data_IF_966586017154
#
_entry.id   IF_966586017154
#
_cell.length_a   1.000
_cell.length_b   1.000
_cell.length_c   1.000
_cell.angle_alpha   90.00
_cell.angle_beta   90.00
_cell.angle_gamma   90.00
#
_symmetry.space_group_name_H-M   'P 1'
#
loop_
_entity.id
_entity.type
_entity.pdbx_description
1 polymer ?
#
# COMPACT_ATOMS: atom_id res chain seq x y z
N UNK A 1 6.05 18.73 7.42
CA UNK A 1 5.06 18.23 8.37
C UNK A 1 3.71 18.26 8.74
N UNK A 2 3.69 17.23 8.79
CA UNK A 2 2.26 16.60 8.29
C UNK A 2 1.44 16.87 8.53
N UNK A 3 0.10 17.52 7.96
CA UNK A 3 -1.17 18.24 8.05
C UNK A 3 -1.90 17.14 9.58
N UNK A 4 -2.05 17.74 10.89
CA UNK A 4 -2.75 17.43 11.76
C UNK A 4 -4.14 16.62 11.02
N UNK A 5 -4.73 17.06 10.06
CA UNK A 5 -6.32 16.40 9.60
C UNK A 5 -5.99 15.83 8.71
N UNK A 6 -4.55 14.83 8.49
CA UNK A 6 -5.11 13.64 7.85
C UNK A 6 -4.78 12.35 8.69
N UNK A 7 -4.27 12.62 9.69
CA UNK A 7 -4.32 11.58 11.26
C UNK A 7 -5.35 11.74 11.98
N UNK A 8 -6.43 12.91 11.55
CA UNK A 8 -7.45 12.87 12.72
C UNK A 8 -8.72 11.18 11.49
N UNK A 9 -8.42 11.91 9.99
CA UNK A 9 -9.00 11.33 9.06
C UNK A 9 -8.68 9.79 9.16
N UNK A 10 -7.50 9.10 9.43
CA UNK A 10 -7.28 8.13 9.87
C UNK A 10 -7.71 7.45 10.88
N UNK A 11 -8.03 8.35 12.33
CA UNK A 11 -8.15 7.85 13.70
C UNK A 11 -10.36 7.75 13.84
N UNK A 12 -10.37 8.40 12.76
CA UNK A 12 -12.07 8.09 12.53
C UNK A 12 -12.20 7.05 11.64
N UNK A 13 -11.55 7.03 10.14
CA UNK A 13 -11.63 5.62 9.80
C UNK A 13 -11.35 4.50 10.50
N UNK A 14 -10.29 4.28 11.14
CA UNK A 14 -10.28 3.16 12.56
C UNK A 14 -11.29 2.70 12.90
N UNK A 15 -11.81 3.90 13.53
CA UNK A 15 -12.58 3.63 14.54
C UNK A 15 -13.88 3.43 13.84
N UNK A 16 -14.36 3.67 12.55
CA UNK A 16 -15.57 2.75 12.07
C UNK A 16 -15.76 1.24 11.60
N UNK A 17 -14.14 0.93 11.15
CA UNK A 17 -13.92 -0.37 10.70
C UNK A 17 -13.80 -1.60 11.62
N UNK A 18 -14.23 -2.72 11.20
CA UNK A 18 -14.34 -3.54 12.07
C UNK A 18 -12.91 -4.38 12.59
N UNK A 19 -12.28 -4.49 13.48
CA UNK A 19 -11.60 -4.83 13.85
C UNK A 19 -11.23 -6.43 14.38
N UNK A 20 -10.28 -7.40 13.91
CA UNK A 20 -9.38 -8.72 14.19
C UNK A 20 -8.74 -8.62 14.72
N UNK A 21 -7.91 -9.45 15.69
CA UNK A 21 -7.04 -9.46 16.57
C UNK A 21 -5.68 -9.50 15.46
N UNK A 22 -4.59 -8.35 15.74
CA UNK A 22 -3.86 -8.25 14.89
C UNK A 22 -3.25 -9.67 15.26
N UNK A 23 -2.56 -10.52 16.21
CA UNK A 23 -1.99 -11.97 16.30
C UNK A 23 -2.94 -13.01 15.18
N UNK A 24 -4.26 -13.27 15.35
CA UNK A 24 -4.71 -14.06 13.85
C UNK A 24 -4.11 -13.38 12.70
N UNK A 25 -4.18 -12.47 12.46
CA UNK A 25 -3.69 -11.63 10.89
C UNK A 25 -2.03 -12.07 10.75
N UNK A 26 -1.13 -11.89 11.56
CA UNK A 26 0.39 -12.32 11.87
C UNK A 26 0.37 -13.66 11.73
N UNK A 27 0.03 -15.01 12.76
CA UNK A 27 -0.16 -15.96 12.37
C UNK A 27 -0.73 -16.54 11.19
N UNK A 28 -1.77 -15.78 10.05
CA UNK A 28 -2.27 -16.54 9.20
C UNK A 28 -1.03 -15.79 8.05
N UNK A 29 -0.49 -14.64 8.48
CA UNK A 29 0.14 -14.39 7.35
C UNK A 29 1.69 -15.54 7.27
N UNK A 30 2.12 -15.58 8.43
CA UNK A 30 3.21 -15.92 8.85
C UNK A 30 3.16 -17.51 8.14
N UNK A 31 2.07 -18.37 8.47
CA UNK A 31 1.37 -19.71 7.76
C UNK A 31 1.80 -19.88 6.08
N UNK A 32 0.78 -18.70 5.51
CA UNK A 32 1.14 -18.11 4.41
C UNK A 32 2.27 -18.12 3.78
N UNK A 33 3.45 -17.70 4.14
CA UNK A 33 5.08 -17.38 4.00
C UNK A 33 5.49 -18.66 4.23
N UNK A 34 5.44 -19.67 5.65
CA UNK A 34 5.75 -20.77 5.55
C UNK A 34 5.96 -21.76 4.35
N UNK A 35 4.46 -21.56 4.16
CA UNK A 35 4.31 -22.30 2.99
C UNK A 35 4.68 -22.11 1.48
N UNK A 36 4.90 -21.18 1.35
CA UNK A 36 5.69 -20.34 -0.04
C UNK A 36 6.83 -20.56 -0.05
N UNK A 37 7.55 -20.49 1.51
CA UNK A 37 9.09 -21.19 1.53
C UNK A 37 9.68 -22.47 1.09
N UNK A 38 8.13 -22.96 1.61
CA UNK A 38 8.23 -25.06 1.44
C UNK A 38 7.93 -24.90 -0.32
N UNK A 39 7.70 -24.21 -0.70
CA UNK A 39 6.88 -24.66 -2.14
C UNK A 39 7.74 -24.58 -2.78
N UNK A 40 8.86 -23.17 -2.82
CA UNK A 40 9.37 -22.72 -4.29
C UNK A 40 10.68 -22.54 -3.65
N UNK A 41 11.38 -22.94 -2.57
CA UNK A 41 12.74 -23.15 -2.37
C UNK A 41 13.68 -22.13 -2.44
N UNK A 42 13.43 -21.36 -3.42
CA UNK A 42 13.58 -19.99 -3.64
C UNK A 42 12.83 -18.18 -3.36
N UNK A 43 13.76 -17.44 -2.32
CA UNK A 43 13.14 -16.73 -1.32
C UNK A 43 12.93 -16.01 -2.64
N UNK A 44 13.88 -15.15 -4.00
CA UNK A 44 13.42 -14.58 -5.11
C UNK A 44 12.10 -14.86 -5.49
N UNK A 45 11.21 -15.63 -5.69
CA UNK A 45 10.02 -15.89 -6.59
C UNK A 45 8.82 -15.98 -5.36
N UNK A 46 9.79 -16.46 -3.87
CA UNK A 46 8.50 -16.17 -2.90
C UNK A 46 8.08 -14.66 -2.58
N UNK A 47 8.99 -14.14 -2.73
CA UNK A 47 8.84 -12.75 -2.80
C UNK A 47 8.32 -11.99 -4.27
N UNK A 48 8.93 -12.48 -5.20
CA UNK A 48 7.42 -12.00 -6.01
C UNK A 48 5.97 -12.43 -6.42
N UNK A 49 5.92 -13.57 -5.23
CA UNK A 49 4.69 -14.38 -5.41
C UNK A 49 3.66 -13.47 -4.46
N UNK A 50 4.54 -12.95 -3.55
CA UNK A 50 3.74 -12.31 -2.18
C UNK A 50 3.69 -10.76 -2.77
N UNK A 51 4.43 -10.38 -3.59
CA UNK A 51 4.00 -9.19 -4.32
C UNK A 51 2.89 -8.83 -5.27
N UNK A 52 3.04 -9.97 -5.68
CA UNK A 52 1.48 -10.32 -6.59
C UNK A 52 0.56 -10.60 -6.10
N UNK A 53 0.14 -11.48 -4.67
CA UNK A 53 -0.65 -11.53 -4.04
C UNK A 53 -0.95 -10.79 -3.34
N UNK A 54 -0.24 -9.40 -3.28
CA UNK A 54 -0.40 -7.90 -2.16
C UNK A 54 -1.23 -7.11 -3.25
N UNK A 55 -0.66 -6.96 -4.42
CA UNK A 55 -1.02 -6.07 -5.86
C UNK A 55 -2.48 -6.29 -5.72
N UNK A 56 -3.24 -7.91 -5.89
CA UNK A 56 -4.71 -7.73 -6.00
C UNK A 56 -5.17 -7.63 -4.73
N UNK A 57 -4.58 -7.81 -4.14
CA UNK A 57 -5.16 -7.59 -2.74
C UNK A 57 -5.61 -6.22 -2.50
N UNK A 58 -4.62 -5.10 -2.57
CA UNK A 58 -4.66 -3.73 -2.69
C UNK A 58 -5.75 -3.64 -3.74
N UNK A 59 -5.89 -3.67 -5.11
CA UNK A 59 -6.87 -3.55 -6.16
C UNK A 59 -8.16 -3.76 -5.23
N UNK A 60 -8.49 -4.71 -4.68
CA UNK A 60 -9.82 -4.72 -3.96
C UNK A 60 -9.84 -4.11 -2.79
N UNK A 61 -8.56 -3.07 -1.99
CA UNK A 61 -9.04 -2.83 -1.10
C UNK A 61 -9.03 -1.29 -0.87
N UNK A 62 -8.63 -1.08 -2.46
CA UNK A 62 -8.53 0.58 -2.53
C UNK A 62 -10.07 0.79 -2.45
N UNK A 63 -11.12 0.08 -3.01
CA UNK A 63 -12.56 0.51 -3.38
C UNK A 63 -13.40 0.76 -1.85
N UNK A 64 -13.11 0.00 -1.15
CA UNK A 64 -13.54 -0.23 0.22
C UNK A 64 -12.56 1.17 0.96
N UNK A 65 -11.45 1.51 0.54
CA UNK A 65 -10.76 2.37 1.13
C UNK A 65 -10.73 3.99 1.11
N UNK A 66 -11.21 4.11 -0.70
CA UNK A 66 -12.26 5.31 -1.35
C UNK A 66 -13.74 5.44 -0.64
N UNK A 67 -14.16 4.16 -0.49
CA UNK A 67 -15.70 4.66 0.29
C UNK A 67 -15.74 4.34 1.45
N UNK A 68 -15.09 4.54 2.22
CA UNK A 68 -14.88 4.58 4.32
C UNK A 68 -14.13 5.61 4.48
N UNK A 69 -13.10 6.05 3.82
CA UNK A 69 -11.78 6.76 4.56
C UNK A 69 -12.32 8.04 4.50
N UNK A 70 -13.59 8.57 3.47
CA UNK A 70 -13.72 9.91 2.98
C UNK A 70 -12.45 11.04 3.08
N UNK A 71 -11.60 10.40 2.28
CA UNK A 71 -10.72 10.92 1.64
C UNK A 71 -10.56 11.52 0.25
N UNK A 72 -10.72 12.74 -0.15
CA UNK A 72 -11.17 13.43 -1.31
C UNK A 72 -9.71 13.25 -2.44
N UNK A 73 -10.37 13.21 -3.72
CA UNK A 73 -8.90 13.29 -5.09
C UNK A 73 -7.75 13.51 -5.00
N UNK A 74 -6.73 13.00 -4.46
CA UNK A 74 -5.65 13.35 -4.02
C UNK A 74 -4.72 14.01 -5.69
N UNK A 75 -4.06 15.31 -5.54
CA UNK A 75 -3.92 15.71 -6.63
C UNK A 75 -2.19 15.99 -6.94
N UNK A 76 -1.21 14.99 -5.94
CA UNK A 76 -0.03 15.37 -5.96
C UNK A 76 0.39 14.14 -5.88
N UNK A 77 1.36 13.39 -6.15
CA UNK A 77 2.39 12.13 -5.43
C UNK A 77 2.59 12.16 -3.87
N UNK A 78 2.62 13.14 -3.01
CA UNK A 78 3.26 13.71 -1.99
C UNK A 78 1.84 13.84 -1.05
N UNK A 79 1.13 13.85 -1.74
CA UNK A 79 -0.67 13.83 -0.91
C UNK A 79 -1.16 12.72 -0.95
N UNK A 80 -0.50 11.71 -1.86
CA UNK A 80 -1.31 10.43 -2.32
C UNK A 80 -0.59 9.86 -1.07
N UNK A 81 1.04 9.82 -0.80
CA UNK A 81 1.80 9.31 -0.26
C UNK A 81 1.64 8.91 1.53
N UNK A 82 1.59 10.70 1.46
CA UNK A 82 0.50 11.08 2.98
C UNK A 82 -0.99 10.60 3.61
N UNK A 83 -1.45 10.32 2.45
CA UNK A 83 -3.10 9.65 2.79
C UNK A 83 -2.59 8.37 2.81
N UNK A 84 -1.51 7.41 2.11
CA UNK A 84 -1.55 5.94 2.55
C UNK A 84 -0.61 6.30 4.00
N UNK A 85 0.06 6.62 3.71
CA UNK A 85 0.80 6.28 5.14
C UNK A 85 0.01 6.60 6.75
N UNK A 86 -0.78 7.77 6.54
CA UNK A 86 -1.37 8.31 7.91
C UNK A 86 -3.02 8.36 7.92
N UNK A 87 -3.46 7.61 6.82
CA UNK A 87 -5.05 7.20 6.73
C UNK A 87 -5.10 5.74 6.16
N UNK A 88 -4.49 5.65 5.48
CA UNK A 88 -4.84 3.83 4.68
C UNK A 88 -3.51 2.97 5.63
N UNK A 89 -2.88 2.85 6.07
CA UNK A 89 -1.97 2.05 7.27
C UNK A 89 -2.75 2.09 8.26
N UNK A 90 -3.42 3.29 8.62
CA UNK A 90 -3.90 3.50 10.07
C UNK A 90 -5.82 2.78 10.00
N UNK A 91 -5.83 2.70 8.81
CA UNK A 91 -7.32 2.03 8.66
C UNK A 91 -7.23 0.81 8.46
N UNK A 92 -6.53 -0.35 8.07
CA UNK A 92 -6.44 -1.53 7.79
C UNK A 92 -5.85 -1.88 8.88
N UNK A 93 -4.43 -1.79 9.74
CA UNK A 93 -3.64 -2.03 10.58
C UNK A 93 -3.30 -1.55 11.85
N UNK A 94 -3.94 -0.41 11.82
CA UNK A 94 -3.91 0.13 12.74
C UNK A 94 -2.31 1.07 13.33
N UNK A 95 -1.84 0.75 12.19
CA UNK A 95 -0.14 0.98 12.06
C UNK A 95 -0.12 2.75 12.35
N UNK A 96 1.07 3.58 13.24
CA UNK A 96 0.78 4.89 12.11
C UNK A 96 2.78 4.73 11.35
N UNK A 97 2.72 5.15 10.37
CA UNK A 97 3.57 5.32 9.79
C UNK A 97 4.02 6.87 8.99
N UNK A 98 5.28 7.30 8.86
CA UNK A 98 6.11 8.53 8.91
C UNK A 98 6.30 8.62 7.40
N UNK A 99 5.85 9.49 6.93
CA UNK A 99 6.69 10.16 5.31
C UNK A 99 7.84 10.76 5.39
N UNK A 100 8.91 10.18 5.01
CA UNK A 100 10.35 10.71 4.88
C UNK A 100 10.70 11.51 3.58
N UNK A 101 11.52 12.79 3.80
CA UNK A 101 10.48 13.98 3.05
C UNK A 101 11.86 13.45 1.41
N UNK A 102 11.10 13.46 0.47
CA UNK A 102 12.02 12.78 -0.97
C UNK A 102 10.64 12.81 -2.19
N UNK A 103 9.33 12.92 -1.81
CA UNK A 103 8.50 12.86 -2.96
C UNK A 103 8.54 14.73 -3.60
N UNK A 104 9.52 14.96 -4.20
CA UNK A 104 8.76 15.95 -5.60
C UNK A 104 8.13 15.57 -6.69
N UNK A 105 7.18 16.35 -7.19
CA UNK A 105 6.60 16.45 -8.51
C UNK A 105 5.69 15.22 -8.59
N UNK A 106 4.85 15.27 -10.07
CA UNK A 106 3.73 15.15 -10.06
C UNK A 106 2.67 14.17 -10.86
N UNK A 107 1.71 13.33 -10.63
CA UNK A 107 0.54 13.16 -11.34
C UNK A 107 0.56 11.67 -11.97
N UNK A 108 -0.44 10.92 -12.36
CA UNK A 108 -0.97 9.45 -13.00
C UNK A 108 0.23 8.71 -12.81
N UNK A 109 0.34 7.73 -12.03
CA UNK A 109 1.16 7.39 -10.96
C UNK A 109 1.38 5.41 -10.87
N UNK A 110 2.18 4.96 -12.32
CA UNK A 110 2.49 3.99 -11.63
C UNK A 110 3.74 3.57 -10.91
N UNK A 111 3.68 3.53 -9.62
CA UNK A 111 4.37 3.36 -8.41
C UNK A 111 4.71 1.78 -8.13
N UNK A 112 6.55 1.80 -7.56
CA UNK A 112 7.01 0.51 -7.53
C UNK A 112 7.33 1.30 -6.28
N UNK A 113 6.98 0.06 -5.54
CA UNK A 113 7.31 -0.18 -3.69
C UNK A 113 8.41 -1.06 -3.36
N UNK A 114 9.65 -0.38 -2.83
CA UNK A 114 10.39 -1.31 -2.82
C UNK A 114 10.92 -1.56 -1.04
N UNK A 115 11.07 -2.56 -0.33
CA UNK A 115 11.78 -2.28 1.18
C UNK A 115 13.19 -2.05 1.08
N UNK A 116 13.48 -1.06 1.41
CA UNK A 116 14.72 -1.00 1.85
C UNK A 116 15.51 -1.19 2.52
N UNK A 117 14.70 -1.01 4.16
CA UNK A 117 15.46 -1.37 5.12
C UNK A 117 13.99 -2.52 6.44
N UNK A 118 14.88 -3.46 6.80
CA UNK A 118 13.78 -4.13 7.52
C UNK A 118 14.25 -4.62 9.16
N UNK A 119 13.43 -4.63 9.95
CA UNK A 119 13.86 -5.07 11.14
C UNK A 119 13.92 -6.31 11.54
N UNK A 120 13.39 -7.04 10.36
CA UNK A 120 13.65 -8.73 10.74
C UNK A 120 15.00 -8.77 9.91
N UNK A 121 15.63 -7.84 9.53
CA UNK A 121 16.86 -8.47 9.10
C UNK A 121 17.95 -7.55 9.88
N UNK A 122 17.46 -6.91 11.00
CA UNK A 122 18.19 -6.19 11.59
C UNK A 122 18.34 -5.01 11.37
N UNK A 123 17.87 -4.12 10.50
CA UNK A 123 17.46 -2.54 10.70
C UNK A 123 16.82 -2.10 12.21
N UNK A 124 17.03 -1.04 12.38
CA UNK A 124 16.22 -0.36 13.82
C UNK A 124 14.94 -0.06 13.14
N UNK A 125 14.45 0.07 11.65
CA UNK A 125 13.13 0.64 11.38
C UNK A 125 12.81 0.21 10.26
N UNK A 126 11.85 -0.48 9.45
CA UNK A 126 11.61 -0.45 8.57
C UNK A 126 11.42 0.32 7.60
N UNK A 127 11.82 0.74 6.44
CA UNK A 127 11.68 1.83 5.42
C UNK A 127 11.24 1.07 4.25
N UNK A 128 9.92 2.19 3.24
CA UNK A 128 9.63 1.30 2.01
C UNK A 128 9.31 2.21 1.75
N UNK A 129 11.11 2.23 0.27
CA UNK A 129 10.80 3.45 -0.78
C UNK A 129 9.70 3.36 -1.69
N UNK A 130 9.05 4.26 -2.39
CA UNK A 130 8.38 4.62 -3.32
C UNK A 130 8.83 5.62 -4.71
N UNK A 131 9.07 4.72 -5.66
CA UNK A 131 9.35 4.87 -6.86
C UNK A 131 8.10 5.64 -8.20
N UNK A 132 7.98 6.82 -8.60
CA UNK A 132 7.51 7.09 -9.45
C UNK A 132 8.19 6.78 -11.39
N UNK A 133 6.87 5.31 -11.54
CA UNK A 133 8.26 5.19 -12.61
C UNK A 133 7.13 5.56 -14.29
N UNK A 134 6.33 6.58 -14.38
CA UNK A 134 5.47 7.25 -15.19
C UNK A 134 4.49 7.49 -15.27
N UNK A 135 3.85 7.74 -16.09
CA UNK A 135 1.58 7.78 -16.63
C UNK A 135 1.58 6.39 -16.94
N UNK A 136 0.41 6.11 -16.45
CA UNK A 136 -0.24 4.98 -17.57
C UNK A 136 -1.39 5.65 -18.60
N UNK A 137 -0.45 5.77 -19.85
CA UNK A 137 -0.83 6.11 -21.13
C UNK A 137 -2.33 5.45 -20.66
N UNK A 138 -4.02 5.86 -20.56
CA UNK A 138 -5.34 5.25 -20.97
C UNK A 138 -5.02 5.08 -22.41
N UNK A 139 -5.08 3.89 -22.75
CA UNK A 139 -5.24 3.26 -24.14
C UNK A 139 -6.38 2.99 -24.14
N UNK A 140 -7.25 4.89 -24.27
CA UNK A 140 -8.69 4.75 -24.93
C UNK A 140 -8.75 4.46 -26.24
N UNK A 141 -8.75 3.40 -27.09
CA UNK A 141 -9.96 3.16 -27.77
C UNK A 141 -9.44 3.36 -29.79
N UNK A 142 -9.16 2.50 -29.72
CA UNK A 142 -9.01 1.95 -31.22
C UNK A 142 -9.47 0.81 -31.95
N UNK A 143 -10.60 0.42 -31.51
CA UNK A 143 -11.10 -0.90 -32.19
C UNK A 143 -12.57 -0.92 -32.26
N UNK A 144 -12.82 -0.14 -32.81
CA UNK A 144 -14.44 -0.36 -33.48
C UNK A 144 -13.89 -0.36 -34.74
N UNK A 145 -13.75 -1.03 -35.99
CA UNK A 145 -14.17 -1.39 -36.81
C UNK A 145 -14.81 -2.58 -36.79
N UNK A 146 -16.12 -2.42 -37.13
CA UNK A 146 -17.09 -3.84 -37.43
C UNK A 146 -17.06 -3.80 -39.06
N UNK A 147 -17.10 -4.12 -39.71
CA UNK A 147 -17.11 -4.73 -41.36
C UNK A 147 -18.46 -3.96 -42.30
#
# INVERSE_FOLDING_TARGET
MATPQQQRVGDAAWSKMPKVNGELFALTYGALVTQLIKDFEDLKVVNQQLDKMGYNIGVRLVDEFLAKSGVANCQDFKETAEVVAKVAFKMFLGINVDVAQGALEMVQMRVEAQFIKDVLQGDEVSEIRLELKGMIEEAMGDEYKED
#
